data_IF_304466863279
#
_entry.id   IF_304466863279
#
_cell.length_a   1.000
_cell.length_b   1.000
_cell.length_c   1.000
_cell.angle_alpha   90.00
_cell.angle_beta   90.00
_cell.angle_gamma   90.00
#
_symmetry.space_group_name_H-M   'P 1'
#
loop_
_entity.id
_entity.type
_entity.pdbx_description
1 polymer ?
#
# COMPACT_ATOMS: atom_id res chain seq x y z
N UNK A 1 27.43 -9.00 6.09
CA UNK A 1 26.74 -7.91 5.13
C UNK A 1 25.66 -8.03 4.86
N UNK A 2 24.10 -7.50 5.40
CA UNK A 2 22.82 -8.23 4.91
C UNK A 2 22.13 -6.84 3.96
N UNK A 3 22.50 -7.51 2.41
CA UNK A 3 22.19 -6.42 1.56
C UNK A 3 20.90 -6.27 1.06
N UNK A 4 20.84 -5.80 -0.27
CA UNK A 4 19.09 -5.42 -0.90
C UNK A 4 18.90 -7.07 -1.30
N UNK A 5 18.19 -7.72 -0.36
CA UNK A 5 17.54 -8.80 -0.82
C UNK A 5 16.47 -8.85 -2.41
N UNK A 6 16.02 -8.24 -2.71
CA UNK A 6 14.63 -7.65 -3.80
C UNK A 6 15.18 -6.40 -4.23
N UNK A 7 15.47 -6.52 -5.47
CA UNK A 7 15.62 -4.99 -6.27
C UNK A 7 14.72 -5.28 -7.90
N UNK A 8 14.22 -4.03 -7.76
CA UNK A 8 13.57 -4.03 -9.19
C UNK A 8 13.72 -2.65 -9.95
N UNK A 9 14.46 -2.31 -11.26
CA UNK A 9 14.37 -1.18 -11.71
C UNK A 9 13.21 0.18 -11.27
N UNK A 10 12.28 -0.14 -11.22
CA UNK A 10 10.90 0.96 -11.08
C UNK A 10 10.99 1.22 -9.89
N UNK A 11 11.40 0.63 -9.03
CA UNK A 11 11.57 0.82 -7.71
C UNK A 11 12.89 2.33 -7.23
N UNK A 12 13.79 2.35 -8.54
CA UNK A 12 14.85 3.87 -8.35
C UNK A 12 15.02 4.37 -7.15
N UNK A 13 15.15 3.24 -6.36
CA UNK A 13 15.80 3.52 -4.49
C UNK A 13 14.72 3.94 -3.90
N UNK A 14 13.34 3.67 -4.03
CA UNK A 14 12.52 4.09 -3.01
C UNK A 14 11.72 2.54 -2.89
N UNK A 15 11.57 1.74 -1.66
CA UNK A 15 10.75 1.00 -1.05
C UNK A 15 9.65 1.24 0.06
N UNK A 16 8.99 2.56 -0.42
CA UNK A 16 7.73 2.45 -0.26
C UNK A 16 6.71 1.42 -0.90
N UNK A 17 5.60 1.28 -0.04
CA UNK A 17 4.11 0.30 -0.56
C UNK A 17 3.79 0.95 -2.03
N UNK A 18 3.50 2.02 -2.35
CA UNK A 18 3.33 2.78 -3.19
C UNK A 18 3.81 2.25 -4.46
N UNK A 19 5.10 2.59 -4.52
CA UNK A 19 6.57 1.94 -5.37
C UNK A 19 6.67 0.47 -5.35
N UNK A 20 6.60 0.04 -4.97
CA UNK A 20 6.54 -1.45 -4.50
C UNK A 20 5.25 -2.38 -5.28
N UNK A 21 4.12 -1.86 -4.67
CA UNK A 21 2.83 -2.68 -5.04
C UNK A 21 2.78 -2.89 -6.56
N UNK A 22 2.80 -1.57 -6.96
CA UNK A 22 2.65 -2.01 -8.70
C UNK A 22 3.57 -2.70 -9.67
N UNK A 23 4.65 -3.01 -9.04
CA UNK A 23 5.58 -4.62 -9.36
C UNK A 23 4.76 -5.70 -9.09
N UNK A 24 4.23 -5.95 -7.81
CA UNK A 24 3.56 -7.04 -7.98
C UNK A 24 2.33 -7.41 -8.27
N UNK A 25 1.32 -6.46 -7.99
CA UNK A 25 -0.09 -6.43 -8.16
C UNK A 25 -0.25 -4.89 -8.92
N UNK A 26 -0.45 -4.94 -9.97
CA UNK A 26 -0.94 -3.59 -10.73
C UNK A 26 -2.05 -2.99 -10.80
N UNK A 27 -2.93 -4.06 -10.49
CA UNK A 27 -4.19 -3.43 -10.81
C UNK A 27 -4.85 -2.91 -9.44
N UNK A 28 -4.02 -3.30 -8.35
CA UNK A 28 -4.69 -2.55 -7.08
C UNK A 28 -3.93 -1.63 -6.53
N UNK A 29 -4.84 -0.44 -6.91
CA UNK A 29 -4.47 1.14 -6.92
C UNK A 29 -4.85 1.86 -5.74
N UNK A 30 -4.63 2.94 -5.51
CA UNK A 30 -4.99 3.88 -4.34
C UNK A 30 -5.56 5.24 -5.30
N UNK A 31 -5.84 4.97 -6.18
CA UNK A 31 -6.04 6.65 -7.26
C UNK A 31 -7.86 6.28 -6.93
N UNK A 32 -8.70 5.67 -6.90
CA UNK A 32 -10.02 5.65 -6.27
C UNK A 32 -10.34 6.16 -4.89
N UNK A 33 -9.45 5.82 -4.11
CA UNK A 33 -9.63 6.05 -2.68
C UNK A 33 -10.07 7.82 -2.59
N UNK A 34 -10.94 8.33 -1.35
CA UNK A 34 -10.60 9.54 -0.91
C UNK A 34 -9.49 9.74 -0.05
N UNK A 35 -9.17 9.11 0.78
CA UNK A 35 -8.02 9.20 1.55
C UNK A 35 -6.80 7.93 0.74
N UNK A 36 -5.52 8.70 -0.02
CA UNK A 36 -4.62 8.71 -1.02
C UNK A 36 -3.12 7.98 -0.28
N UNK A 37 -3.16 8.52 0.98
CA UNK A 37 -2.07 8.27 1.08
C UNK A 37 -1.72 8.59 2.62
N UNK A 38 -0.31 7.99 3.07
CA UNK A 38 -0.14 8.17 4.83
C UNK A 38 -0.43 9.88 5.48
N UNK A 39 0.37 10.78 4.90
CA UNK A 39 0.00 12.16 5.11
C UNK A 39 -1.54 12.71 5.26
N UNK A 40 -2.19 12.35 4.15
CA UNK A 40 -4.13 12.86 3.89
C UNK A 40 -4.84 11.96 5.54
N UNK A 41 -4.36 10.64 5.11
CA UNK A 41 -4.96 9.33 6.42
C UNK A 41 -4.69 10.28 7.91
N UNK A 42 -3.19 10.65 8.13
CA UNK A 42 -2.91 11.64 9.44
C UNK A 42 -3.60 12.86 9.61
N UNK A 43 -3.72 14.01 8.57
CA UNK A 43 -4.26 15.03 8.53
C UNK A 43 -5.85 14.93 8.77
N UNK A 44 -6.78 13.76 8.20
CA UNK A 44 -7.89 14.04 8.09
C UNK A 44 -8.34 12.95 9.45
N UNK A 45 -7.64 12.43 10.23
CA UNK A 45 -7.40 11.56 11.35
C UNK A 45 -7.45 12.56 12.94
N UNK A 46 -6.79 13.47 12.44
CA UNK A 46 -6.71 14.90 13.26
C UNK A 46 -7.78 15.23 13.47
N UNK A 47 -8.18 15.99 11.94
CA UNK A 47 -9.93 16.94 11.82
C UNK A 47 -10.84 16.16 12.01
N UNK A 48 -11.31 15.09 12.50
CA UNK A 48 -12.17 14.49 12.81
C UNK A 48 -13.33 14.71 13.28
N UNK A 49 -12.55 15.46 14.97
CA UNK A 49 -13.57 15.63 16.12
C UNK A 49 -13.73 17.02 15.55
N UNK A 50 -13.17 17.82 14.68
CA UNK A 50 -13.50 19.02 14.10
C UNK A 50 -15.00 19.58 12.87
N UNK A 51 -15.06 17.95 12.37
CA UNK A 51 -15.96 17.94 11.46
C UNK A 51 -17.87 18.46 11.60
N UNK A 52 -18.37 18.47 10.57
CA UNK A 52 -19.62 17.53 10.63
C UNK A 52 -19.91 16.41 10.85
N UNK A 53 -20.97 15.98 11.30
CA UNK A 53 -21.19 14.38 11.32
C UNK A 53 -21.36 13.66 10.56
N UNK A 54 -21.77 14.47 8.96
CA UNK A 54 -21.96 13.70 8.22
C UNK A 54 -20.16 13.45 7.54
N UNK A 55 -19.32 14.45 7.34
CA UNK A 55 -17.97 14.65 7.31
C UNK A 55 -16.98 13.24 7.53
N UNK A 56 -17.61 13.51 9.17
CA UNK A 56 -16.70 12.79 10.30
C UNK A 56 -17.16 11.44 10.28
N UNK A 57 -18.59 10.80 9.45
CA UNK A 57 -18.71 9.74 9.36
C UNK A 57 -17.75 9.12 8.09
N UNK A 58 -18.07 10.09 6.59
CA UNK A 58 -17.31 9.92 5.46
C UNK A 58 -16.21 9.49 5.65
N UNK A 59 -15.57 10.43 6.29
CA UNK A 59 -13.60 10.18 6.08
C UNK A 59 -13.14 9.34 7.64
N UNK A 60 -14.44 8.72 8.44
CA UNK A 60 -13.63 7.50 9.70
C UNK A 60 -13.80 6.46 8.29
N UNK A 61 -15.05 6.20 7.15
CA UNK A 61 -15.12 5.48 6.48
C UNK A 61 -14.25 5.09 5.38
N UNK A 62 -13.93 6.96 5.27
CA UNK A 62 -12.51 6.59 3.76
C UNK A 62 -11.10 5.95 4.20
N UNK A 63 -11.05 6.70 6.02
CA UNK A 63 -9.49 5.94 6.69
C UNK A 63 -9.52 4.17 6.71
N UNK A 64 -10.41 3.75 7.79
CA UNK A 64 -11.29 2.04 7.41
C UNK A 64 -10.67 1.65 6.21
N UNK A 65 -11.17 1.95 4.91
CA UNK A 65 -10.89 1.53 3.05
C UNK A 65 -9.64 1.55 3.37
N UNK A 66 -8.77 2.99 3.34
CA UNK A 66 -7.16 2.94 3.32
C UNK A 66 -6.39 2.11 3.98
N UNK A 67 -6.75 1.78 5.21
CA UNK A 67 -5.94 1.11 6.19
C UNK A 67 -6.04 -0.28 5.66
N UNK A 68 -7.57 -0.59 5.16
CA UNK A 68 -7.93 -1.85 4.52
C UNK A 68 -6.60 -2.19 3.56
N UNK A 69 -6.81 -1.15 2.61
CA UNK A 69 -5.87 -1.18 1.42
C UNK A 69 -4.65 -1.65 1.56
N UNK A 70 -4.10 -0.96 2.40
CA UNK A 70 -2.32 -0.99 3.11
C UNK A 70 -2.45 -2.21 3.74
N UNK A 71 -2.93 -3.35 4.20
CA UNK A 71 -3.02 -4.39 4.52
C UNK A 71 -3.35 -5.27 3.09
N UNK A 72 -4.30 -4.87 2.30
CA UNK A 72 -4.09 -5.82 1.43
C UNK A 72 -3.45 -5.63 0.18
N UNK A 73 -2.32 -4.78 0.44
CA UNK A 73 -1.33 -4.16 -0.66
C UNK A 73 0.20 -5.36 -0.04
N UNK A 74 0.04 -5.14 1.10
CA UNK A 74 1.47 -6.09 2.03
C UNK A 74 0.95 -7.27 1.86
N UNK A 75 -0.31 -8.03 1.37
CA UNK A 75 -0.57 -9.33 1.82
C UNK A 75 -0.04 -9.95 0.04
N UNK A 76 -0.63 -9.13 -0.70
CA UNK A 76 0.03 -9.38 -2.15
C UNK A 76 0.90 -9.25 -2.42
N UNK A 77 1.60 -8.50 -1.87
CA UNK A 77 3.25 -8.39 -2.18
C UNK A 77 4.20 -10.00 -1.39
N UNK A 78 3.76 -10.01 -0.37
CA UNK A 78 4.32 -10.57 -0.07
C UNK A 78 3.95 -12.38 -0.64
N UNK A 79 2.58 -12.56 -1.13
CA UNK A 79 1.92 -13.94 -1.69
C UNK A 79 3.10 -13.97 -2.85
N UNK A 80 3.31 -12.37 -3.74
CA UNK A 80 3.73 -12.87 -5.13
C UNK A 80 5.29 -13.02 -4.95
N UNK A 81 6.07 -12.04 -4.13
CA UNK A 81 7.24 -12.25 -3.81
C UNK A 81 7.73 -13.76 -3.56
N UNK A 82 6.69 -14.85 -2.55
CA UNK A 82 6.86 -16.07 -2.23
C UNK A 82 6.80 -16.70 -3.94
N UNK A 83 5.63 -16.40 -4.46
CA UNK A 83 5.85 -17.22 -5.92
C UNK A 83 6.84 -16.95 -6.80
N UNK A 84 7.33 -15.52 -6.49
CA UNK A 84 8.36 -15.20 -7.67
C UNK A 84 10.12 -16.19 -7.18
N UNK A 85 10.04 -16.34 -5.95
CA UNK A 85 10.99 -17.14 -4.76
C UNK A 85 10.82 -18.66 -5.69
N UNK A 86 9.97 -19.31 -5.38
CA UNK A 86 9.62 -20.65 -5.44
C UNK A 86 10.15 -20.61 -6.78
N UNK A 87 9.39 -20.36 -7.87
CA UNK A 87 9.49 -19.71 -9.46
C UNK A 87 11.08 -20.34 -9.95
N UNK A 88 11.46 -19.11 -9.17
CA UNK A 88 13.62 -19.24 -9.47
C UNK A 88 13.77 -20.66 -8.98
N UNK A 89 13.63 -21.54 -8.02
CA UNK A 89 14.07 -22.93 -7.34
C UNK A 89 13.92 -23.52 -8.21
N UNK A 90 13.05 -23.38 -9.26
CA UNK A 90 12.48 -24.41 -10.23
C UNK A 90 13.32 -24.51 -11.85
N UNK A 91 14.33 -23.05 -11.90
CA UNK A 91 14.24 -22.56 -12.99
C UNK A 91 16.08 -22.67 -12.97
N UNK A 92 16.79 -23.10 -11.28
CA UNK A 92 18.26 -23.64 -11.00
C UNK A 92 17.95 -24.90 -11.53
#
# INVERSE_FOLDING_TARGET
NKGINYYHEKLNGSFSIKKVLPIFEPNLTYDNLLIKNGVQAYIYYDLLSHMSKEDENRYKNALITYCHQDTLAMVKILRQLKETLSLNSLKS
#
